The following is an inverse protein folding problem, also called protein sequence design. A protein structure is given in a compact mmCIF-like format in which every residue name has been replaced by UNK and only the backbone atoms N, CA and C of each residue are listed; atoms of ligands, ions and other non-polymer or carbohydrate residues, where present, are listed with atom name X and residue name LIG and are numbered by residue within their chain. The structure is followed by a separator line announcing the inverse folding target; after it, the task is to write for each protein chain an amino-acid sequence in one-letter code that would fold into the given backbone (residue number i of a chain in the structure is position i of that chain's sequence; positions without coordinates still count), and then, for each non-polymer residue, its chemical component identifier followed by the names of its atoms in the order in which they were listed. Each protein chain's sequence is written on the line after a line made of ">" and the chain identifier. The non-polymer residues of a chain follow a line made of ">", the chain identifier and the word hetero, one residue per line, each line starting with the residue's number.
data_IF_197849396957
#
_entry.id   IF_197849396957
#
_cell.length_a   1.000
_cell.length_b   1.000
_cell.length_c   1.000
_cell.angle_alpha   90.00
_cell.angle_beta   90.00
_cell.angle_gamma   90.00
#
_symmetry.space_group_name_H-M   'P 1'
#
loop_
_entity.id
_entity.type
_entity.pdbx_description
1 polymer ?
#
# COMPACT_ATOMS: atom_id res chain seq x y z
N UNK A 1 -15.35 27.67 -17.32
CA UNK A 1 -13.67 27.61 -17.67
C UNK A 1 -13.10 27.96 -16.40
N UNK A 2 -13.08 27.70 -15.38
CA UNK A 2 -12.64 28.23 -14.28
C UNK A 2 -12.17 27.29 -13.22
N UNK A 3 -10.81 26.30 -13.35
CA UNK A 3 -10.77 25.13 -12.40
C UNK A 3 -8.53 25.43 -12.70
N UNK A 4 -8.24 26.31 -12.52
CA UNK A 4 -6.86 26.50 -12.92
C UNK A 4 -6.39 27.03 -11.75
N UNK A 5 -6.72 27.08 -9.94
CA UNK A 5 -6.29 27.83 -8.91
C UNK A 5 -6.30 26.56 -7.66
N UNK A 6 -6.17 25.63 -8.46
CA UNK A 6 -5.14 24.77 -6.55
C UNK A 6 -4.10 23.90 -7.42
N UNK A 7 -3.30 24.37 -8.00
CA UNK A 7 -1.56 24.13 -8.33
C UNK A 7 -0.53 24.31 -7.09
N UNK A 8 -1.05 23.99 -6.15
CA UNK A 8 0.00 24.33 -4.66
C UNK A 8 1.22 24.76 -5.56
N UNK A 9 1.73 26.16 -5.28
CA UNK A 9 3.18 26.21 -5.11
C UNK A 9 3.95 25.34 -5.23
N UNK A 10 4.79 24.35 -5.38
CA UNK A 10 5.98 23.51 -5.54
C UNK A 10 6.75 24.44 -4.52
N UNK A 11 7.29 23.28 -3.43
CA UNK A 11 8.47 24.19 -3.03
C UNK A 11 9.75 24.49 -3.64
N UNK A 12 10.15 23.58 -4.84
CA UNK A 12 10.75 24.05 -6.04
C UNK A 12 10.61 25.06 -6.31
N UNK A 13 9.52 25.67 -6.57
CA UNK A 13 9.45 26.89 -7.31
C UNK A 13 9.74 28.41 -5.82
N UNK A 14 9.47 27.97 -4.71
CA UNK A 14 9.18 28.78 -3.67
C UNK A 14 11.30 28.82 -3.33
N UNK A 15 11.98 27.62 -3.72
CA UNK A 15 13.43 27.68 -3.56
C UNK A 15 14.46 28.43 -4.79
N UNK A 16 13.76 28.57 -6.03
CA UNK A 16 13.91 28.79 -7.37
C UNK A 16 13.86 30.57 -6.88
N UNK A 17 12.48 31.24 -6.40
CA UNK A 17 11.95 32.74 -6.42
C UNK A 17 13.13 32.74 -5.34
N UNK A 18 13.54 32.39 -4.07
CA UNK A 18 14.38 32.71 -2.98
C UNK A 18 15.95 32.71 -3.85
N UNK A 19 16.53 31.90 -4.54
CA UNK A 19 17.63 31.99 -5.06
C UNK A 19 17.84 33.50 -5.86
N UNK A 20 16.83 33.44 -6.83
CA UNK A 20 16.49 35.11 -7.52
C UNK A 20 16.45 35.96 -6.55
N UNK A 21 15.81 35.85 -5.57
CA UNK A 21 16.09 37.13 -4.18
C UNK A 21 17.48 37.40 -3.65
N UNK A 22 18.48 36.19 -3.66
CA UNK A 22 19.52 35.79 -2.77
C UNK A 22 20.51 37.17 -3.88
N UNK A 23 20.20 36.55 -5.12
CA UNK A 23 21.24 37.18 -6.21
C UNK A 23 20.39 38.59 -6.34
N UNK A 24 19.64 39.38 -6.44
CA UNK A 24 19.08 40.55 -6.23
C UNK A 24 19.21 41.14 -5.13
N UNK A 25 19.53 40.53 -3.54
CA UNK A 25 19.91 41.57 -2.68
C UNK A 25 21.36 41.52 -1.92
N UNK A 26 22.09 40.71 -3.19
CA UNK A 26 23.73 40.43 -2.84
C UNK A 26 24.20 41.36 -3.84
N UNK A 27 23.48 42.59 -4.39
CA UNK A 27 23.98 43.87 -5.51
C UNK A 27 24.49 45.09 -4.26
N UNK A 28 25.75 45.35 -4.15
CA UNK A 28 26.57 46.33 -3.50
C UNK A 28 26.37 47.73 -3.26
N UNK A 29 25.28 47.97 -3.61
CA UNK A 29 24.87 49.54 -4.09
C UNK A 29 23.54 49.83 -2.71
N UNK A 30 22.66 48.75 -2.58
CA UNK A 30 21.39 48.58 -1.44
C UNK A 30 20.77 47.40 -1.46
N UNK A 31 21.84 45.95 -1.63
CA UNK A 31 21.26 44.67 -0.89
C UNK A 31 21.85 44.83 0.73
N UNK A 32 20.81 44.56 1.43
CA UNK A 32 21.04 44.24 3.26
C UNK A 32 21.59 42.67 3.04
N UNK A 33 22.85 42.53 2.95
CA UNK A 33 23.78 41.61 2.94
C UNK A 33 23.45 40.07 4.00
N UNK A 34 22.65 40.87 5.11
CA UNK A 34 22.27 39.70 5.74
C UNK A 34 21.05 39.25 5.77
N UNK A 35 20.26 40.02 5.32
CA UNK A 35 19.31 39.61 4.21
C UNK A 35 19.63 38.66 3.16
N UNK A 36 20.31 38.72 2.89
CA UNK A 36 20.58 37.65 1.34
C UNK A 36 21.02 36.45 2.00
N UNK A 37 21.83 36.39 3.01
CA UNK A 37 22.32 35.86 3.78
C UNK A 37 21.34 34.46 4.46
N UNK A 38 20.30 35.40 4.85
CA UNK A 38 19.19 34.32 5.43
C UNK A 38 18.11 34.16 4.95
N UNK A 39 17.43 34.62 3.89
CA UNK A 39 17.42 34.18 2.56
C UNK A 39 18.16 32.63 1.88
N UNK A 40 19.50 33.08 1.71
CA UNK A 40 20.19 31.47 1.06
C UNK A 40 19.98 30.28 2.39
N UNK A 41 20.10 30.69 3.85
CA UNK A 41 19.95 29.90 4.80
C UNK A 41 18.15 29.39 4.58
N UNK A 42 17.39 29.86 4.72
CA UNK A 42 16.14 29.12 4.28
C UNK A 42 15.94 28.69 3.27
N UNK A 43 16.20 28.98 2.04
CA UNK A 43 16.53 28.17 0.66
C UNK A 43 17.42 27.02 1.07
N UNK A 44 18.48 27.05 1.40
CA UNK A 44 19.17 25.92 2.09
C UNK A 44 18.62 24.49 3.16
N UNK A 45 17.49 24.87 4.02
CA UNK A 45 16.79 24.66 4.46
C UNK A 45 15.72 23.63 3.72
N UNK A 46 15.05 24.69 2.96
CA UNK A 46 13.82 24.15 2.33
C UNK A 46 14.13 23.22 0.77
N UNK A 47 15.46 23.10 0.77
CA UNK A 47 16.41 22.30 -0.34
C UNK A 47 16.32 21.18 0.61
N UNK A 48 17.08 21.02 2.00
CA UNK A 48 17.45 19.80 2.56
C UNK A 48 15.86 19.37 3.25
N UNK A 49 14.98 19.71 3.32
CA UNK A 49 13.38 19.74 3.68
C UNK A 49 12.64 19.01 2.13
N UNK A 50 12.60 19.15 1.03
CA UNK A 50 12.62 19.05 0.36
C UNK A 50 13.23 17.50 -0.51
N UNK A 51 14.49 17.91 0.39
CA UNK A 51 15.62 16.46 -0.02
C UNK A 51 15.04 15.55 0.78
N UNK A 52 14.51 15.95 2.09
CA UNK A 52 14.41 15.04 3.05
C UNK A 52 13.04 14.23 2.78
N UNK A 53 11.68 15.20 2.50
CA UNK A 53 10.93 14.36 1.60
C UNK A 53 10.60 13.71 0.69
N UNK A 54 12.15 14.19 -0.34
CA UNK A 54 12.55 13.28 -1.05
C UNK A 54 13.31 12.04 -1.33
N UNK A 55 13.54 11.65 0.14
CA UNK A 55 13.93 10.99 0.66
C UNK A 55 12.87 9.49 1.38
N UNK A 56 11.76 10.44 1.83
CA UNK A 56 10.58 9.58 1.76
C UNK A 56 9.90 9.60 0.72
N UNK A 57 10.24 10.05 -0.27
CA UNK A 57 9.78 10.03 -1.75
C UNK A 57 10.34 9.37 -2.99
N UNK A 58 11.39 8.89 -2.53
CA UNK A 58 11.90 7.77 -3.30
C UNK A 58 11.08 6.67 -3.64
N UNK A 59 11.18 5.69 -4.74
CA UNK A 59 9.62 5.12 -5.43
C UNK A 59 9.75 3.63 -4.07
N UNK A 60 9.80 4.06 -2.67
CA UNK A 60 9.18 3.35 -1.78
C UNK A 60 7.19 3.37 -2.01
N UNK A 61 7.02 3.99 -2.92
CA UNK A 61 5.56 3.50 -3.30
C UNK A 61 5.49 2.36 -3.78
N UNK A 62 6.31 1.52 -3.00
CA UNK A 62 5.60 0.26 -1.80
C UNK A 62 4.89 0.59 -1.07
N UNK A 63 3.45 1.11 -1.15
CA UNK A 63 2.46 0.25 -0.41
C UNK A 63 3.06 -0.11 0.88
N UNK A 64 2.46 0.78 1.35
CA UNK A 64 2.13 0.39 3.51
C UNK A 64 0.45 -0.48 3.01
N UNK A 65 0.66 -1.28 2.25
CA UNK A 65 -0.14 -2.28 1.99
C UNK A 65 0.89 -3.40 2.64
N UNK A 66 0.41 -3.72 4.06
CA UNK A 66 1.31 -4.13 4.56
C UNK A 66 0.95 -5.68 3.75
N UNK A 67 1.03 -6.55 2.88
CA UNK A 67 1.09 -7.31 2.13
C UNK A 67 1.40 -8.82 2.92
N UNK A 68 0.45 -9.39 3.62
CA UNK A 68 0.93 -9.99 4.60
C UNK A 68 1.53 -11.27 4.30
N UNK A 69 2.52 -11.56 4.87
CA UNK A 69 3.69 -12.41 4.48
C UNK A 69 3.01 -13.67 4.40
N UNK A 70 3.57 -14.92 3.08
CA UNK A 70 2.93 -16.09 2.94
C UNK A 70 2.73 -16.72 4.14
N UNK A 71 3.32 -16.26 5.03
CA UNK A 71 3.11 -17.47 6.46
C UNK A 71 1.92 -16.95 7.29
N UNK A 72 1.71 -15.56 7.28
CA UNK A 72 0.58 -15.02 7.69
C UNK A 72 -0.91 -14.97 6.89
N UNK A 73 -0.38 -15.31 5.60
CA UNK A 73 -1.52 -15.30 5.11
C UNK A 73 -2.06 -17.35 4.76
N UNK A 74 -1.26 -18.05 5.62
CA UNK A 74 -1.62 -19.28 6.17
C UNK A 74 -2.27 -19.79 7.36
N UNK A 75 -1.82 -18.64 8.23
CA UNK A 75 -2.45 -18.53 9.79
C UNK A 75 -3.93 -17.87 9.83
N UNK A 76 -4.51 -17.30 9.09
CA UNK A 76 -5.75 -16.72 9.01
C UNK A 76 -6.92 -18.03 9.19
N UNK A 77 -8.07 -17.89 10.03
CA UNK A 77 -8.99 -18.26 10.03
C UNK A 77 -9.68 -18.19 9.31
N UNK A 78 -10.76 -18.54 9.03
CA UNK A 78 -11.85 -18.85 7.82
C UNK A 78 -12.45 -17.17 7.60
N UNK A 79 -12.78 -16.76 9.20
CA UNK A 79 -13.45 -15.56 8.92
C UNK A 79 -12.76 -14.13 8.72
N UNK A 80 -11.50 -14.54 8.71
CA UNK A 80 -10.35 -13.12 8.86
C UNK A 80 -10.35 -13.63 6.62
N UNK A 81 -10.06 -14.55 6.47
CA UNK A 81 -10.46 -14.74 5.12
C UNK A 81 -11.68 -14.11 3.84
N UNK A 82 -12.62 -14.68 4.62
CA UNK A 82 -13.96 -14.05 3.88
C UNK A 82 -13.91 -12.64 4.25
N UNK A 83 -13.06 -11.77 5.25
CA UNK A 83 -13.20 -10.29 5.36
C UNK A 83 -12.15 -9.93 4.03
N UNK A 84 -11.01 -10.95 4.09
CA UNK A 84 -9.77 -10.14 3.10
C UNK A 84 -10.22 -10.40 2.07
N UNK A 85 -11.04 -11.25 1.29
CA UNK A 85 -11.73 -11.40 -0.12
C UNK A 85 -12.69 -9.90 -0.61
N UNK A 86 -13.15 -9.86 0.23
CA UNK A 86 -14.35 -9.15 0.07
C UNK A 86 -14.08 -7.27 0.16
N UNK A 87 -12.56 -7.47 0.44
CA UNK A 87 -12.06 -6.37 0.51
C UNK A 87 -11.86 -5.59 -1.02
N UNK A 88 -12.47 -4.62 -1.43
CA UNK A 88 -12.51 -4.37 -3.06
C UNK A 88 -10.86 -3.39 -3.14
N UNK A 89 -10.26 -2.89 -1.97
CA UNK A 89 -8.95 -2.28 -2.00
C UNK A 89 -8.04 -3.09 -2.42
N UNK A 90 -7.90 -4.33 -2.09
CA UNK A 90 -6.89 -5.73 -2.23
C UNK A 90 -6.88 -6.06 -3.63
N UNK A 91 -5.46 -5.68 -4.13
CA UNK A 91 -4.83 -5.97 -5.19
C UNK A 91 -4.83 -7.69 -5.58
N UNK A 92 -5.16 -7.77 -7.08
CA UNK A 92 -5.11 -9.25 -7.80
C UNK A 92 -4.26 -10.00 -7.87
N UNK A 93 -3.10 -9.24 -7.22
CA UNK A 93 -1.46 -10.00 -6.67
C UNK A 93 -1.87 -10.55 -5.17
N UNK A 94 -2.57 -9.68 -4.41
CA UNK A 94 -3.03 -10.12 -2.68
C UNK A 94 -3.92 -11.55 -2.95
N UNK A 95 -4.67 -11.37 -3.58
CA UNK A 95 -6.02 -12.75 -3.76
C UNK A 95 -4.97 -13.73 -4.25
N UNK A 96 -4.36 -13.59 -5.28
CA UNK A 96 -3.01 -14.67 -5.75
C UNK A 96 -2.48 -15.44 -5.03
N UNK A 97 -1.88 -14.53 -3.98
CA UNK A 97 -0.89 -14.83 -2.58
C UNK A 97 -1.53 -15.51 -1.72
N UNK A 98 -2.71 -15.27 -1.23
CA UNK A 98 -3.98 -15.64 -0.22
C UNK A 98 -4.28 -17.42 -1.12
N UNK A 99 -4.86 -17.60 -2.13
CA UNK A 99 -5.54 -18.65 -3.09
C UNK A 99 -3.84 -19.56 -2.69
N UNK A 100 -2.71 -19.07 -3.29
CA UNK A 100 -1.43 -20.23 -3.13
C UNK A 100 -1.18 -20.52 -2.24
N UNK A 101 -1.04 -19.75 -1.06
CA UNK A 101 -0.36 -20.07 0.30
C UNK A 101 -1.54 -20.58 1.01
N UNK A 102 -2.80 -20.28 1.34
CA UNK A 102 -3.58 -21.19 2.03
C UNK A 102 -4.33 -22.52 1.26
N UNK A 103 -4.74 -22.11 0.35
CA UNK A 103 -5.56 -23.64 -0.55
C UNK A 103 -4.87 -24.18 -1.47
N UNK A 104 -3.70 -23.63 -1.64
CA UNK A 104 -2.65 -24.41 -2.53
C UNK A 104 -2.76 -24.34 -3.82
N UNK A 105 -3.93 -23.60 -4.52
CA UNK A 105 -4.11 -22.89 -5.91
C UNK A 105 -3.45 -22.90 -6.67
N UNK A 106 -2.48 -23.41 -8.08
CA UNK A 106 -1.55 -22.81 -8.86
C UNK A 106 -1.66 -21.35 -9.18
N UNK A 107 -0.61 -20.56 -9.09
CA UNK A 107 0.01 -19.52 -9.61
C UNK A 107 -0.99 -19.27 -11.08
N UNK A 108 0.35 -19.86 -12.04
CA UNK A 108 -0.18 -20.21 -13.02
C UNK A 108 -1.73 -20.17 -13.36
N UNK A 109 -2.86 -20.64 -12.86
CA UNK A 109 -3.93 -20.79 -13.14
C UNK A 109 -4.59 -19.26 -13.08
N UNK A 110 -3.94 -18.96 -11.79
CA UNK A 110 -4.62 -17.53 -10.71
C UNK A 110 -4.62 -16.53 -11.58
N UNK A 111 -3.14 -16.58 -12.33
CA UNK A 111 -2.93 -15.06 -13.15
C UNK A 111 -3.77 -14.72 -14.16
N UNK A 112 -4.00 -16.27 -15.06
CA UNK A 112 -4.90 -15.96 -16.16
C UNK A 112 -6.24 -15.62 -16.04
N UNK A 113 -6.67 -15.99 -14.41
CA UNK A 113 -8.26 -15.36 -14.01
C UNK A 113 -8.45 -13.47 -13.95
N UNK A 114 -9.51 -13.16 -14.02
CA UNK A 114 -9.55 -11.84 -13.59
C UNK A 114 -10.15 -11.87 -11.93
N UNK A 115 -9.71 -10.89 -11.42
CA UNK A 115 -9.84 -10.99 -9.70
C UNK A 115 -11.20 -11.29 -9.31
N UNK A 116 -12.46 -11.36 -10.08
CA UNK A 116 -13.62 -11.81 -9.76
C UNK A 116 -13.38 -13.26 -9.54
N UNK A 117 -13.08 -13.75 -10.24
CA UNK A 117 -12.84 -15.13 -10.53
C UNK A 117 -12.24 -15.38 -9.24
N UNK A 118 -11.30 -15.11 -9.05
CA UNK A 118 -10.12 -15.37 -8.38
C UNK A 118 -10.47 -15.34 -6.61
N UNK A 119 -11.35 -14.47 -6.41
CA UNK A 119 -12.34 -14.42 -5.19
C UNK A 119 -13.50 -15.74 -5.50
N UNK A 120 -14.09 -15.71 -6.43
CA UNK A 120 -15.31 -17.18 -6.41
C UNK A 120 -14.49 -17.98 -6.24
N UNK A 121 -13.66 -18.55 -7.03
CA UNK A 121 -11.96 -19.65 -6.56
C UNK A 121 -12.04 -20.09 -5.17
N UNK A 122 -11.69 -18.72 -4.13
CA UNK A 122 -11.19 -18.67 -3.29
C UNK A 122 -12.30 -18.92 -2.29
N UNK A 123 -13.89 -18.40 -2.38
CA UNK A 123 -15.08 -18.70 -1.95
C UNK A 123 -15.48 -20.09 -1.64
N UNK A 124 -14.91 -20.84 -2.83
CA UNK A 124 -15.60 -21.81 -3.37
C UNK A 124 -14.66 -23.18 -2.50
N UNK A 125 -13.13 -22.46 -1.96
CA UNK A 125 -12.25 -23.51 -1.79
C UNK A 125 -12.64 -23.59 -0.24
N UNK A 126 -13.08 -22.04 0.59
CA UNK A 126 -13.52 -22.11 1.72
C UNK A 126 -14.61 -22.54 2.07
N UNK A 127 -15.64 -22.47 1.47
CA UNK A 127 -16.95 -23.54 1.25
C UNK A 127 -16.69 -24.98 1.51
N UNK A 128 -15.50 -25.82 0.48
CA UNK A 128 -15.59 -26.90 0.97
C UNK A 128 -14.61 -27.36 2.15
N UNK A 129 -13.72 -26.13 2.64
CA UNK A 129 -13.12 -26.56 3.98
C UNK A 129 -13.94 -26.68 5.11
N UNK A 130 -15.11 -26.08 4.87
CA UNK A 130 -16.07 -25.89 5.95
C UNK A 130 -17.52 -27.10 5.88
N UNK A 131 -17.74 -27.69 4.33
CA UNK A 131 -18.26 -28.79 4.63
C UNK A 131 -17.35 -30.23 5.07
N UNK A 132 -16.00 -30.30 4.85
CA UNK A 132 -15.68 -31.37 5.09
C UNK A 132 -15.21 -31.08 6.40
N UNK A 133 -15.16 -29.74 7.54
CA UNK A 133 -15.30 -30.04 8.77
C UNK A 133 -16.11 -30.26 9.28
N UNK A 134 -17.48 -30.55 9.14
CA UNK A 134 -18.82 -30.54 9.17
C UNK A 134 -19.00 -32.16 9.39
N UNK A 135 -18.36 -32.37 8.33
CA UNK A 135 -19.05 -34.18 7.86
C UNK A 135 -17.87 -34.87 8.58
N UNK A 136 -16.35 -34.08 9.08
CA UNK A 136 -15.67 -35.08 10.13
C UNK A 136 -15.82 -34.63 11.39
N UNK A 137 -16.59 -33.67 11.75
CA UNK A 137 -17.38 -33.73 13.57
C UNK A 137 -18.35 -34.62 13.27
N UNK A 138 -19.36 -35.25 12.40
CA UNK A 138 -20.24 -35.41 11.92
C UNK A 138 -19.98 -37.18 12.12
N UNK A 139 -18.87 -37.13 11.55
CA UNK A 139 -18.15 -38.50 11.49
C UNK A 139 -17.40 -39.07 12.54
N UNK A 140 -17.28 -38.13 13.52
CA UNK A 140 -17.01 -38.39 15.18
C UNK A 140 -18.38 -38.89 15.64
N UNK A 141 -19.04 -37.85 15.37
CA UNK A 141 -20.16 -38.00 17.02
C UNK A 141 -21.42 -39.25 16.20
N UNK A 142 -20.95 -39.72 15.24
CA UNK A 142 -21.54 -41.11 14.84
C UNK A 142 -20.61 -41.95 15.10
N UNK A 143 -19.40 -42.00 14.94
CA UNK A 143 -18.15 -42.84 15.60
C UNK A 143 -18.44 -42.97 17.12
N UNK A 144 -18.60 -42.31 17.59
CA UNK A 144 -18.59 -41.98 19.47
C UNK A 144 -20.51 -42.51 19.52
N UNK A 145 -21.24 -42.54 18.84
CA UNK A 145 -22.36 -43.42 19.28
C UNK A 145 -22.12 -44.84 18.81
N UNK A 146 -21.36 -45.46 17.93
CA UNK A 146 -20.89 -47.00 17.32
C UNK A 146 -20.25 -47.74 18.66
N UNK A 147 -19.57 -46.90 19.28
CA UNK A 147 -18.62 -47.87 19.91
C UNK A 147 -19.20 -47.54 21.58
N UNK A 148 -20.19 -46.93 22.54
CA UNK A 148 -21.47 -46.93 23.07
C UNK A 148 -21.97 -48.31 23.02
#
# INVERSE_FOLDING_TARGET
>A
MADRIAKGLSDQDVVRFLRQMVTLYKDRRSGNPALAEALRKLADRLEKEAAAQRVDSSPAQSSLWVTPSTEELRAYDDDAISTYITDEARTKLDLVELAFARFSIPRSKLQRMPAAEIRDAISAALKHEQSLKIISEEAERYGASRRS
#
